data_IF_434359928123
#
_entry.id   IF_434359928123
#
_cell.length_a   1.000
_cell.length_b   1.000
_cell.length_c   1.000
_cell.angle_alpha   90.00
_cell.angle_beta   90.00
_cell.angle_gamma   90.00
#
_symmetry.space_group_name_H-M   'P 1'
#
loop_
_entity.id
_entity.type
_entity.pdbx_description
1 polymer ?
#
# COMPACT_ATOMS: atom_id res chain seq x y z
N UNK A 1 34.42 25.00 43.56
CA UNK A 1 33.22 25.36 43.22
C UNK A 1 32.10 24.90 44.61
N UNK A 2 31.38 25.81 44.40
CA UNK A 2 30.21 25.79 45.48
C UNK A 2 29.33 24.76 44.98
N UNK A 3 28.49 24.21 46.18
CA UNK A 3 27.31 23.13 45.43
C UNK A 3 26.25 24.05 45.00
N UNK A 4 25.99 25.28 44.95
CA UNK A 4 24.80 25.86 44.30
C UNK A 4 25.64 26.14 43.29
N UNK A 5 27.01 26.52 42.80
CA UNK A 5 27.32 26.83 41.27
C UNK A 5 26.94 25.44 40.52
N UNK A 6 27.32 24.38 41.15
CA UNK A 6 26.96 23.09 40.36
C UNK A 6 25.76 23.20 40.20
N UNK A 7 24.82 22.95 41.04
CA UNK A 7 23.21 23.16 40.76
C UNK A 7 22.72 23.91 39.74
N UNK A 8 23.03 24.85 39.60
CA UNK A 8 22.99 26.01 38.94
C UNK A 8 23.33 25.61 37.40
N UNK A 9 24.74 25.19 37.21
CA UNK A 9 25.09 24.46 36.01
C UNK A 9 24.62 23.38 35.32
N UNK A 10 23.62 22.71 36.22
CA UNK A 10 23.14 21.28 35.97
C UNK A 10 21.61 21.99 35.61
N UNK A 11 21.28 22.60 36.32
CA UNK A 11 19.53 23.24 35.65
C UNK A 11 19.94 23.92 34.27
N UNK A 12 21.02 24.67 34.20
CA UNK A 12 21.00 25.36 33.10
C UNK A 12 21.07 24.73 31.39
N UNK A 13 22.17 23.90 32.00
CA UNK A 13 22.47 22.23 30.72
C UNK A 13 21.42 21.66 30.40
N UNK A 14 20.21 21.04 31.37
CA UNK A 14 18.80 20.57 31.63
C UNK A 14 18.11 21.64 30.72
N UNK A 15 17.47 22.61 30.99
CA UNK A 15 17.21 23.56 30.05
C UNK A 15 17.62 23.94 28.81
N UNK A 16 18.92 24.33 28.20
CA UNK A 16 19.56 24.25 26.99
C UNK A 16 19.21 22.81 26.42
N UNK A 17 19.18 21.80 27.11
CA UNK A 17 18.81 20.94 26.22
C UNK A 17 17.60 20.51 25.74
N UNK A 18 16.61 20.91 26.90
CA UNK A 18 14.74 20.86 26.30
C UNK A 18 14.82 21.74 25.53
N UNK A 19 15.32 22.89 25.77
CA UNK A 19 14.80 23.92 24.49
C UNK A 19 15.29 23.13 23.12
N UNK A 20 16.52 22.81 22.69
CA UNK A 20 16.86 22.07 21.76
C UNK A 20 15.94 21.58 21.19
N UNK A 21 15.50 20.61 22.12
CA UNK A 21 14.68 19.03 21.77
C UNK A 21 13.51 19.97 21.48
N UNK A 22 12.84 20.67 22.31
CA UNK A 22 11.26 21.65 21.49
C UNK A 22 11.73 22.49 20.13
N UNK A 23 12.53 22.38 20.25
CA UNK A 23 12.88 23.65 18.75
C UNK A 23 12.85 22.52 17.26
N UNK A 24 13.62 21.45 17.58
CA UNK A 24 13.53 20.37 16.82
C UNK A 24 12.06 19.75 16.64
N UNK A 25 11.52 19.73 17.74
CA UNK A 25 10.10 19.02 17.62
C UNK A 25 9.16 20.02 16.92
N UNK A 26 9.32 21.69 16.82
CA UNK A 26 8.39 22.72 16.29
C UNK A 26 8.84 22.32 14.64
N UNK A 27 10.10 22.04 13.92
CA UNK A 27 11.01 22.12 13.04
C UNK A 27 10.41 21.09 12.34
N UNK A 28 10.13 19.56 13.25
CA UNK A 28 9.53 18.80 12.65
C UNK A 28 8.05 18.56 12.04
N UNK A 29 7.43 19.11 13.07
CA UNK A 29 5.95 19.85 12.99
C UNK A 29 5.54 20.69 11.75
N UNK A 30 6.38 21.65 11.37
CA UNK A 30 6.29 22.69 10.44
C UNK A 30 6.54 21.88 9.27
N UNK A 31 7.62 20.82 8.98
CA UNK A 31 7.89 19.84 7.46
C UNK A 31 7.23 18.92 7.55
N UNK A 32 5.94 18.07 8.90
CA UNK A 32 5.33 17.16 8.39
C UNK A 32 5.22 16.77 7.30
N UNK A 33 4.63 17.24 6.33
CA UNK A 33 3.95 17.49 5.36
C UNK A 33 5.00 16.79 4.36
N UNK A 34 6.03 17.36 3.76
CA UNK A 34 7.19 17.10 3.13
C UNK A 34 7.49 15.73 4.02
N UNK A 35 7.70 14.97 4.91
CA UNK A 35 8.37 14.06 5.52
C UNK A 35 6.98 13.00 5.13
N UNK A 36 5.87 13.24 5.46
CA UNK A 36 5.11 12.38 5.05
C UNK A 36 5.20 11.75 3.23
N UNK A 37 5.09 13.04 2.94
CA UNK A 37 5.19 12.83 0.98
C UNK A 37 6.57 11.89 1.07
N UNK A 38 7.78 12.03 1.73
CA UNK A 38 8.90 11.21 1.42
C UNK A 38 8.83 9.66 1.83
N UNK A 39 7.83 9.37 2.76
CA UNK A 39 7.40 8.53 3.73
C UNK A 39 7.05 7.60 2.51
N UNK A 40 5.25 8.24 1.86
CA UNK A 40 4.66 7.75 1.32
C UNK A 40 5.42 7.40 -0.62
N UNK A 41 6.30 7.91 -0.84
CA UNK A 41 7.02 8.07 -2.11
C UNK A 41 8.29 6.84 -1.20
N UNK A 42 8.82 6.12 -0.55
CA UNK A 42 9.09 5.75 -0.38
C UNK A 42 8.59 4.27 -0.30
N UNK A 43 7.55 4.38 0.35
CA UNK A 43 6.63 3.00 0.12
C UNK A 43 5.77 2.68 -0.92
N UNK A 44 5.82 3.31 -2.21
CA UNK A 44 5.43 3.31 -3.29
C UNK A 44 6.22 2.32 -3.92
N UNK A 45 7.47 3.01 -4.06
CA UNK A 45 8.58 2.64 -4.84
C UNK A 45 9.19 1.26 -4.71
N UNK A 46 9.12 1.12 -3.12
CA UNK A 46 9.65 -0.31 -2.57
C UNK A 46 9.47 -1.63 -3.02
N UNK A 47 7.81 -1.63 -3.19
CA UNK A 47 7.19 -2.68 -3.81
C UNK A 47 7.17 -2.55 -5.73
N UNK A 48 7.70 -1.87 -5.99
CA UNK A 48 8.10 -1.65 -7.74
C UNK A 48 9.28 -2.64 -7.72
N UNK A 49 10.12 -1.88 -7.20
CA UNK A 49 11.92 -2.90 -7.09
C UNK A 49 11.84 -4.18 -6.95
N UNK A 50 10.90 -4.36 -6.21
CA UNK A 50 11.03 -6.27 -5.97
C UNK A 50 10.72 -7.65 -7.31
N UNK A 51 9.88 -6.80 -8.33
CA UNK A 51 9.89 -7.41 -9.65
C UNK A 51 11.52 -7.13 -10.43
N UNK A 52 11.61 -6.36 -10.27
CA UNK A 52 13.51 -5.48 -10.80
C UNK A 52 14.22 -6.65 -10.12
N UNK A 53 14.33 -6.93 -8.56
CA UNK A 53 15.14 -7.43 -8.49
C UNK A 53 15.20 -9.32 -8.02
N UNK A 54 13.65 -9.79 -8.70
CA UNK A 54 13.63 -10.88 -9.49
C UNK A 54 14.05 -11.22 -11.07
N UNK A 55 13.87 -10.22 -11.68
CA UNK A 55 14.70 -10.25 -12.98
C UNK A 55 16.34 -10.37 -13.12
N UNK A 56 16.74 -9.21 -12.45
CA UNK A 56 18.12 -9.50 -11.65
C UNK A 56 18.70 -10.82 -10.92
N UNK A 57 18.00 -12.07 -10.63
CA UNK A 57 18.25 -12.81 -9.92
C UNK A 57 18.39 -12.37 -8.35
N UNK A 58 18.41 -11.16 -8.31
CA UNK A 58 18.32 -11.11 -6.59
C UNK A 58 16.81 -11.25 -5.97
N UNK A 59 17.10 -12.50 -5.66
CA UNK A 59 15.46 -13.11 -5.03
C UNK A 59 15.83 -13.01 -3.64
N UNK A 60 17.08 -13.19 -3.02
CA UNK A 60 16.63 -13.18 -1.01
C UNK A 60 16.51 -11.52 -1.24
N UNK A 61 17.02 -10.20 -1.34
CA UNK A 61 16.24 -9.06 -0.96
C UNK A 61 14.70 -8.91 -1.73
N UNK A 62 14.47 -9.38 -2.62
CA UNK A 62 13.10 -9.22 -3.13
C UNK A 62 12.16 -9.72 -2.32
N UNK A 63 12.14 -10.76 -1.94
CA UNK A 63 11.65 -12.14 -1.15
C UNK A 63 11.43 -10.91 0.33
N UNK A 64 12.26 -10.49 0.44
CA UNK A 64 12.30 -9.53 2.26
C UNK A 64 11.19 -8.28 1.87
N UNK A 65 11.45 -7.62 1.00
CA UNK A 65 9.86 -6.79 0.34
C UNK A 65 8.94 -7.51 0.40
N UNK A 66 8.77 -8.55 -0.38
CA UNK A 66 6.97 -9.12 -0.47
C UNK A 66 6.88 -9.28 0.78
N UNK A 67 7.90 -10.23 1.88
CA UNK A 67 7.36 -10.46 2.93
C UNK A 67 7.18 -9.05 3.75
N UNK A 68 7.37 -7.93 4.31
CA UNK A 68 7.01 -7.24 4.66
C UNK A 68 5.78 -6.18 4.09
N UNK A 69 5.47 -6.63 2.95
CA UNK A 69 3.95 -5.85 2.22
C UNK A 69 3.34 -6.82 2.65
N UNK A 70 3.21 -8.04 2.95
CA UNK A 70 2.53 -9.61 2.72
C UNK A 70 1.05 -9.08 3.57
N UNK A 71 1.28 -8.53 5.03
CA UNK A 71 0.32 -7.78 6.35
C UNK A 71 -0.67 -7.39 5.49
N UNK A 72 -0.26 -6.31 4.75
CA UNK A 72 -0.67 -5.30 4.09
C UNK A 72 -1.65 -5.52 2.90
N UNK A 73 -1.45 -6.59 1.89
CA UNK A 73 -1.77 -6.82 0.80
C UNK A 73 -1.60 -8.51 0.70
N UNK A 74 -3.11 -9.07 0.33
CA UNK A 74 -3.02 -10.27 -0.21
C UNK A 74 -1.93 -10.76 -1.47
N UNK A 75 -1.06 -9.89 -2.23
CA UNK A 75 -0.65 -9.95 -3.13
C UNK A 75 -1.02 -11.05 -3.97
N UNK A 76 -2.35 -11.25 -4.94
CA UNK A 76 -2.80 -12.11 -5.51
C UNK A 76 -2.32 -11.66 -7.14
N UNK A 77 -1.48 -12.92 -7.88
CA UNK A 77 -0.84 -12.49 -8.59
C UNK A 77 -1.87 -11.87 -10.25
N UNK A 78 -3.03 -12.08 -9.78
CA UNK A 78 -3.91 -11.62 -10.72
C UNK A 78 -4.58 -10.36 -10.54
N UNK A 79 -4.54 -9.95 -9.26
CA UNK A 79 -4.33 -8.59 -8.65
C UNK A 79 -3.33 -7.75 -8.90
N UNK A 80 -2.28 -7.92 -8.77
CA UNK A 80 -1.22 -7.54 -9.01
C UNK A 80 -0.91 -7.00 -10.66
N UNK A 81 0.18 -5.85 -10.49
CA UNK A 81 0.81 -5.26 -11.41
C UNK A 81 2.15 -5.96 -11.75
N UNK A 82 2.45 -6.60 -13.21
CA UNK A 82 3.96 -6.98 -13.65
C UNK A 82 4.49 -6.51 -14.40
N UNK A 83 5.85 -6.72 -14.37
CA UNK A 83 6.86 -6.24 -14.89
C UNK A 83 8.25 -7.15 -15.34
N UNK A 84 7.86 -6.85 -16.69
CA UNK A 84 8.93 -7.83 -17.52
C UNK A 84 8.37 -8.64 -18.08
N UNK A 85 6.92 -8.91 -18.30
CA UNK A 85 6.10 -9.90 -18.87
C UNK A 85 5.40 -9.70 -20.28
N UNK A 86 4.77 -10.49 -21.23
CA UNK A 86 3.78 -9.81 -21.74
C UNK A 86 2.87 -8.77 -21.28
N UNK A 87 2.10 -8.71 -20.45
CA UNK A 87 1.37 -8.20 -20.11
C UNK A 87 1.38 -7.45 -18.74
N UNK A 88 0.96 -6.06 -18.51
CA UNK A 88 1.30 -5.59 -16.98
C UNK A 88 0.34 -5.67 -15.95
N UNK A 89 -1.25 -6.64 -16.47
CA UNK A 89 -1.92 -7.21 -15.67
C UNK A 89 -2.61 -8.57 -16.14
N UNK A 90 -2.87 -9.58 -15.33
CA UNK A 90 -3.60 -10.93 -15.80
C UNK A 90 -4.23 -10.79 -14.65
N UNK A 91 -5.61 -10.08 -15.59
CA UNK A 91 -7.23 -10.50 -14.92
C UNK A 91 -7.39 -12.03 -14.87
N UNK A 92 -8.73 -12.49 -13.86
CA UNK A 92 -9.09 -13.72 -13.97
C UNK A 92 -9.53 -13.94 -15.39
N UNK A 93 -10.11 -14.90 -15.81
CA UNK A 93 -10.85 -15.39 -16.87
C UNK A 93 -12.33 -14.42 -16.57
N UNK A 94 -12.97 -14.64 -15.73
CA UNK A 94 -14.48 -13.46 -15.75
C UNK A 94 -14.24 -12.17 -15.60
N UNK A 95 -12.83 -11.78 -15.19
CA UNK A 95 -12.86 -10.20 -15.38
C UNK A 95 -12.28 -9.73 -16.86
N UNK A 96 -11.74 -10.62 -17.62
CA UNK A 96 -11.32 -10.76 -18.90
C UNK A 96 -11.98 -10.45 -20.02
N UNK A 97 -13.05 -10.19 -19.94
CA UNK A 97 -14.45 -10.07 -21.03
C UNK A 97 -14.12 -10.77 -22.22
N UNK A 98 -13.39 -11.60 -22.38
CA UNK A 98 -13.27 -12.78 -23.20
C UNK A 98 -12.20 -12.46 -24.23
N UNK A 99 -11.00 -11.48 -23.24
CA UNK A 99 -9.90 -11.06 -24.07
C UNK A 99 -8.50 -12.95 -23.50
N UNK A 100 -7.95 -13.46 -24.46
CA UNK A 100 -7.67 -14.73 -25.02
C UNK A 100 -6.52 -14.87 -23.99
N UNK A 101 -5.91 -13.69 -23.13
CA UNK A 101 -4.97 -12.86 -22.35
C UNK A 101 -5.17 -13.24 -20.89
N UNK A 102 -5.50 -14.30 -19.63
CA UNK A 102 -5.88 -14.32 -18.71
C UNK A 102 -4.93 -14.48 -17.92
N UNK A 103 -5.09 -14.54 -16.42
CA UNK A 103 -4.30 -15.21 -15.84
C UNK A 103 -4.29 -16.78 -15.92
N UNK A 104 -5.60 -17.20 -15.77
CA UNK A 104 -5.92 -18.58 -15.98
C UNK A 104 -5.69 -19.29 -16.93
N UNK A 105 -4.82 -18.79 -17.90
CA UNK A 105 -4.77 -19.70 -19.11
C UNK A 105 -2.94 -19.05 -19.07
N UNK A 106 -2.43 -18.10 -18.43
CA UNK A 106 -1.08 -17.51 -18.61
C UNK A 106 -0.50 -18.90 -17.27
N UNK A 107 -0.97 -18.98 -16.32
CA UNK A 107 -0.68 -19.63 -15.52
C UNK A 107 -0.87 -21.02 -15.05
N UNK A 108 -1.88 -21.83 -16.38
CA UNK A 108 -1.74 -22.96 -16.34
C UNK A 108 -0.73 -23.23 -17.80
N UNK A 109 -0.04 -22.66 -18.14
CA UNK A 109 1.31 -22.35 -18.97
C UNK A 109 2.57 -22.24 -18.17
N UNK A 110 2.48 -21.94 -17.22
CA UNK A 110 3.80 -21.47 -16.11
C UNK A 110 4.04 -22.76 -15.83
N UNK A 111 5.17 -23.34 -15.81
CA UNK A 111 5.89 -24.57 -14.99
C UNK A 111 5.66 -24.02 -13.01
N UNK A 112 6.29 -22.96 -13.17
CA UNK A 112 6.51 -22.21 -11.69
C UNK A 112 4.99 -22.27 -11.29
N UNK A 113 3.40 -21.08 -11.77
CA UNK A 113 2.81 -21.52 -10.79
C UNK A 113 2.01 -22.94 -10.83
N UNK A 114 2.17 -24.02 -11.53
CA UNK A 114 1.70 -25.23 -11.74
C UNK A 114 2.32 -26.27 -10.69
N UNK A 115 3.58 -26.18 -10.61
CA UNK A 115 4.34 -26.60 -9.25
C UNK A 115 4.08 -26.13 -7.44
N UNK A 116 3.87 -24.92 -7.84
CA UNK A 116 3.20 -24.20 -6.61
C UNK A 116 1.67 -24.89 -6.25
N UNK A 117 1.25 -24.83 -7.28
CA UNK A 117 -0.47 -24.77 -7.13
C UNK A 117 -0.37 -26.40 -6.94
N UNK A 118 -0.22 -27.18 -7.98
CA UNK A 118 -0.16 -29.05 -7.82
C UNK A 118 0.35 -29.10 -6.19
N UNK A 119 1.84 -28.34 -5.38
CA UNK A 119 1.64 -28.81 -4.31
C UNK A 119 0.47 -28.54 -3.07
N UNK A 120 -0.06 -27.21 -3.00
CA UNK A 120 -0.99 -27.37 -1.83
C UNK A 120 -2.00 -28.38 -2.60
N UNK A 121 -2.53 -28.87 -3.82
CA UNK A 121 -3.20 -29.72 -3.94
C UNK A 121 -3.09 -30.85 -3.42
N UNK A 122 -1.98 -31.64 -3.79
CA UNK A 122 -0.89 -32.83 -3.10
C UNK A 122 -1.28 -32.81 -1.88
N UNK A 123 -1.44 -31.77 -1.06
CA UNK A 123 -1.47 -31.97 0.71
C UNK A 123 -2.37 -32.22 0.62
N UNK A 124 -3.40 -31.67 0.02
CA UNK A 124 -5.08 -31.65 0.33
C UNK A 124 -5.79 -33.38 -0.31
N UNK A 125 -5.31 -33.82 -1.26
CA UNK A 125 -5.70 -34.73 -2.40
C UNK A 125 -5.17 -36.09 -2.36
N UNK A 126 -3.87 -35.62 -1.98
CA UNK A 126 -2.46 -36.95 -2.45
C UNK A 126 -1.35 -36.52 -3.26
N UNK A 127 -0.74 -37.63 -2.83
CA UNK A 127 0.75 -37.66 -4.07
C UNK A 127 0.36 -37.63 -6.01
N UNK A 128 -0.77 -38.78 -6.12
CA UNK A 128 -1.21 -38.87 -7.57
C UNK A 128 -1.90 -38.03 -7.92
N UNK A 129 -2.37 -36.65 -7.51
CA UNK A 129 -2.95 -35.75 -8.15
C UNK A 129 -1.99 -35.12 -9.34
N UNK A 130 -2.74 -34.62 -10.30
CA UNK A 130 -1.95 -34.37 -11.57
C UNK A 130 -2.94 -33.13 -12.40
N UNK A 131 -2.44 -31.91 -12.47
CA UNK A 131 -3.43 -30.73 -13.25
C UNK A 131 -3.74 -30.86 -14.27
N UNK A 132 -5.20 -30.69 -13.95
CA UNK A 132 -6.02 -31.07 -15.50
C UNK A 132 -6.12 -29.95 -16.57
N UNK A 133 -5.13 -28.90 -15.89
CA UNK A 133 -5.30 -27.34 -16.74
C UNK A 133 -5.92 -26.56 -16.68
N UNK A 134 -6.43 -25.26 -17.57
CA UNK A 134 -6.85 -23.84 -16.93
C UNK A 134 -8.06 -23.91 -16.52
N UNK A 135 -9.08 -24.97 -17.06
CA UNK A 135 -10.38 -25.09 -16.02
C UNK A 135 -10.39 -25.42 -14.92
N UNK A 136 -9.32 -26.27 -14.12
CA UNK A 136 -9.40 -26.27 -12.92
C UNK A 136 -9.13 -24.90 -12.19
N UNK A 137 -8.64 -23.95 -12.42
CA UNK A 137 -8.27 -22.59 -11.98
C UNK A 137 -9.28 -21.72 -11.91
N UNK A 138 -10.38 -21.99 -12.45
CA UNK A 138 -11.88 -20.92 -12.93
C UNK A 138 -12.55 -21.15 -11.57
N UNK A 139 -12.33 -22.09 -11.05
CA UNK A 139 -12.80 -22.03 -9.14
C UNK A 139 -11.96 -21.48 -8.56
N UNK A 140 -12.45 -20.46 -7.55
CA UNK A 140 -11.60 -19.87 -6.53
C UNK A 140 -11.15 -20.63 -5.35
N UNK A 141 -10.47 -21.62 -5.56
CA UNK A 141 -10.41 -22.28 -4.34
C UNK A 141 -9.44 -22.25 -3.48
N UNK A 142 -9.24 -22.80 -1.99
CA UNK A 142 -8.20 -22.14 -1.00
C UNK A 142 -7.07 -22.89 -1.47
N UNK A 143 -6.17 -23.57 -2.33
CA UNK A 143 -5.58 -23.62 -2.80
C UNK A 143 -4.80 -22.83 -3.86
N UNK A 144 -5.92 -22.11 -4.51
CA UNK A 144 -6.02 -21.44 -6.26
C UNK A 144 -5.22 -20.14 -4.99
N UNK A 145 -6.08 -19.43 -3.74
CA UNK A 145 -5.49 -18.58 -3.26
C UNK A 145 -4.05 -19.09 -2.84
N UNK A 146 -3.65 -19.51 -2.11
CA UNK A 146 -2.55 -19.61 -1.57
C UNK A 146 -1.78 -19.48 -2.70
N UNK A 147 -1.64 -20.35 -3.60
CA UNK A 147 -0.84 -20.45 -4.98
C UNK A 147 -0.44 -19.28 -5.53
N UNK A 148 -1.87 -17.73 -6.01
CA UNK A 148 -1.84 -16.75 -6.38
C UNK A 148 -1.10 -15.91 -5.51
N UNK A 149 -0.91 -16.17 -4.39
CA UNK A 149 -0.34 -15.39 -3.12
C UNK A 149 1.25 -15.28 -3.16
N UNK A 150 1.80 -16.96 -3.20
CA UNK A 150 2.97 -17.32 -3.35
C UNK A 150 3.49 -17.33 -4.91
N UNK A 151 3.06 -17.13 -5.52
CA UNK A 151 3.40 -17.47 -7.20
C UNK A 151 3.84 -15.70 -7.55
N UNK A 152 5.36 -15.33 -7.29
CA UNK A 152 5.99 -14.20 -7.83
C UNK A 152 6.19 -13.39 -9.05
N UNK A 153 5.97 -14.57 -10.42
CA UNK A 153 6.43 -14.08 -11.62
C UNK A 153 7.26 -15.11 -12.11
N UNK A 154 7.06 -15.21 -13.52
CA UNK A 154 8.21 -16.18 -14.41
C UNK A 154 8.83 -15.00 -15.69
N UNK A 155 9.35 -15.69 -16.61
CA UNK A 155 9.93 -15.14 -17.43
C UNK A 155 8.72 -14.74 -18.85
N UNK A 156 7.88 -15.43 -18.62
CA UNK A 156 6.60 -15.09 -19.78
C UNK A 156 5.60 -14.43 -18.79
N UNK A 157 5.32 -14.49 -17.79
CA UNK A 157 4.42 -13.35 -17.13
C UNK A 157 5.24 -12.05 -16.46
N UNK A 158 6.67 -12.11 -16.74
CA UNK A 158 7.17 -11.37 -15.63
C UNK A 158 7.03 -11.39 -14.49
N UNK A 159 7.30 -10.36 -13.10
CA UNK A 159 7.07 -10.32 -11.75
C UNK A 159 6.29 -9.32 -11.33
N UNK A 160 5.41 -10.09 -10.23
CA UNK A 160 4.51 -8.75 -9.77
C UNK A 160 5.05 -7.97 -8.62
N UNK A 161 4.36 -6.99 -8.59
CA UNK A 161 4.66 -6.09 -7.23
C UNK A 161 4.40 -6.70 -6.15
N UNK A 162 4.92 -6.16 -4.82
CA UNK A 162 4.81 -6.44 -3.92
C UNK A 162 3.69 -6.33 -2.79
N UNK A 163 3.06 -5.22 -3.42
CA UNK A 163 1.26 -4.71 -3.90
C UNK A 163 0.60 -5.21 -5.12
N UNK A 164 -0.56 -5.55 -4.26
CA UNK A 164 -2.04 -5.42 -5.11
C UNK A 164 -2.05 -3.87 -6.17
N UNK A 165 -2.41 -4.00 -7.56
CA UNK A 165 -3.06 -3.04 -8.33
C UNK A 165 -4.03 -1.98 -7.65
N UNK A 166 -5.10 -2.83 -7.12
CA UNK A 166 -5.74 -1.43 -5.83
C UNK A 166 -4.74 -0.27 -4.97
N UNK A 167 -3.93 -1.00 -4.21
CA UNK A 167 -3.04 -0.40 -2.90
C UNK A 167 -1.64 0.25 -3.70
N UNK A 168 -1.38 -0.32 -4.65
CA UNK A 168 -0.37 0.43 -5.89
C UNK A 168 -0.79 1.87 -5.90
N UNK A 169 -2.19 1.71 -6.64
CA UNK A 169 -2.60 2.84 -6.63
C UNK A 169 -3.33 3.49 -5.66
N UNK A 170 -3.87 3.34 -4.48
CA UNK A 170 -4.25 3.73 -3.56
C UNK A 170 -2.58 4.68 -2.82
N UNK A 171 -1.63 4.20 -2.69
CA UNK A 171 -0.81 5.31 -1.87
C UNK A 171 -0.37 5.88 -3.30
N UNK A 172 0.15 5.46 -4.26
CA UNK A 172 1.05 6.42 -5.39
C UNK A 172 0.20 7.64 -5.88
N UNK A 173 -1.64 7.19 -5.79
CA UNK A 173 -1.78 8.59 -5.65
C UNK A 173 -2.31 9.25 -4.22
N UNK A 174 -2.28 8.85 -3.12
CA UNK A 174 -1.58 9.28 -1.95
C UNK A 174 -0.42 9.97 -1.91
N UNK A 175 0.55 9.98 -2.51
CA UNK A 175 1.98 10.34 -2.74
C UNK A 175 1.68 12.00 -3.55
N UNK A 176 1.19 11.80 -4.87
CA UNK A 176 1.11 12.56 -5.78
C UNK A 176 0.38 13.79 -5.13
N UNK A 177 -1.14 13.42 -4.53
CA UNK A 177 -1.39 14.11 -3.69
C UNK A 177 -1.40 15.26 -2.83
N UNK A 178 -0.27 14.42 -2.11
CA UNK A 178 0.63 15.04 -0.63
C UNK A 178 1.74 15.84 -1.60
N UNK A 179 2.28 15.59 -2.58
CA UNK A 179 3.18 15.92 -3.19
C UNK A 179 2.34 17.91 -3.82
N UNK A 180 1.33 17.42 -4.76
CA UNK A 180 0.47 18.27 -5.01
C UNK A 180 -0.31 19.31 -3.68
N UNK A 181 -0.75 18.59 -2.64
CA UNK A 181 -0.98 19.40 -1.21
C UNK A 181 0.41 20.29 -0.70
N UNK A 182 1.68 20.38 -0.94
CA UNK A 182 2.74 20.66 -0.81
C UNK A 182 2.62 22.57 -1.45
N UNK A 183 2.14 22.38 -2.31
CA UNK A 183 1.96 23.86 -3.02
C UNK A 183 0.63 24.39 -2.98
N UNK A 184 -0.64 23.88 -2.36
CA UNK A 184 -1.52 24.31 -1.84
C UNK A 184 -2.55 24.39 0.08
N UNK A 185 -0.85 23.76 -0.16
CA UNK A 185 -1.67 23.86 1.81
C UNK A 185 -2.05 24.77 2.65
N UNK A 186 -1.78 25.74 2.24
CA UNK A 186 -2.28 27.02 2.66
C UNK A 186 -3.65 27.29 2.84
N UNK A 187 -4.00 27.09 1.78
CA UNK A 187 -5.76 27.24 1.15
C UNK A 187 -6.38 26.21 0.83
N UNK A 188 -5.77 24.96 1.14
CA UNK A 188 -7.12 23.42 0.70
C UNK A 188 -7.56 23.51 2.15
N UNK A 189 -9.12 22.92 1.78
CA UNK A 189 -9.77 23.31 3.33
C UNK A 189 -9.98 21.41 3.17
N UNK A 190 -10.35 20.69 3.89
CA UNK A 190 -10.98 19.63 3.85
C UNK A 190 -12.16 19.58 2.86
N UNK A 191 -11.54 18.14 2.42
CA UNK A 191 -13.11 17.66 1.56
C UNK A 191 -14.38 17.30 2.84
N UNK A 192 -15.40 18.33 2.12
CA UNK A 192 -16.77 17.53 2.38
C UNK A 192 -17.09 16.29 2.69
N UNK A 193 -17.23 15.43 4.07
CA UNK A 193 -17.51 14.41 4.52
C UNK A 193 -18.55 13.54 3.34
N UNK A 194 -19.87 14.21 3.29
CA UNK A 194 -20.85 13.57 2.04
C UNK A 194 -19.88 13.24 0.68
N UNK A 195 -18.98 13.84 0.18
CA UNK A 195 -17.99 13.89 -1.52
C UNK A 195 -17.25 13.07 -0.89
N UNK A 196 -16.40 13.13 0.10
CA UNK A 196 -15.64 11.82 0.63
C UNK A 196 -16.05 10.45 0.48
N UNK A 197 -17.64 9.96 1.10
CA UNK A 197 -18.15 8.99 1.11
C UNK A 197 -18.67 9.09 -0.05
N UNK A 198 -18.83 9.58 -1.26
CA UNK A 198 -19.61 8.99 -2.33
C UNK A 198 -18.58 8.80 -3.38
N UNK A 199 -17.53 9.70 -3.42
CA UNK A 199 -16.44 9.39 -4.43
C UNK A 199 -15.35 8.70 -4.04
N UNK A 200 -14.68 8.74 -2.58
CA UNK A 200 -13.28 8.02 -2.14
C UNK A 200 -14.24 6.78 -2.04
N UNK A 201 -15.00 6.64 -0.48
CA UNK A 201 -15.38 5.37 0.04
C UNK A 201 -16.23 4.60 -0.60
N UNK A 202 -17.36 5.05 -1.45
CA UNK A 202 -18.50 4.25 -2.20
C UNK A 202 -18.15 3.58 -3.18
N UNK A 203 -17.15 4.16 -4.31
CA UNK A 203 -17.01 3.34 -5.55
C UNK A 203 -16.05 1.59 -4.98
N UNK A 204 -14.53 1.86 -4.06
CA UNK A 204 -13.75 1.18 -3.59
C UNK A 204 -14.98 -0.40 -2.42
N UNK A 205 -15.70 0.43 -2.12
CA UNK A 205 -16.54 0.00 -0.95
C UNK A 205 -17.38 -0.82 -1.25
N UNK A 206 -18.15 -0.11 -2.50
CA UNK A 206 -19.28 -1.47 -3.84
C UNK A 206 -18.81 -2.31 -4.51
N UNK A 207 -17.55 -1.99 -5.05
CA UNK A 207 -16.77 -2.75 -5.58
C UNK A 207 -15.96 -3.97 -4.83
N UNK A 208 -15.42 -3.60 -3.35
CA UNK A 208 -14.91 -4.57 -2.77
C UNK A 208 -16.53 -5.69 -1.98
N UNK A 209 -17.13 -5.01 -1.65
CA UNK A 209 -18.42 -5.88 -1.20
C UNK A 209 -19.02 -6.69 -2.19
N UNK A 210 -18.96 -6.20 -3.49
CA UNK A 210 -19.60 -6.68 -4.16
C UNK A 210 -18.50 -8.23 -4.44
N UNK A 211 -16.83 -8.32 -4.84
CA UNK A 211 -16.44 -9.66 -4.84
C UNK A 211 -16.73 -10.28 -4.02
N UNK A 212 -16.67 -9.88 -2.44
CA UNK A 212 -16.56 -10.37 -0.90
C UNK A 212 -17.95 -11.48 -1.01
N UNK A 213 -18.96 -10.77 -1.22
CA UNK A 213 -20.64 -11.60 -1.47
C UNK A 213 -20.85 -12.32 -2.44
N UNK A 214 -19.64 -12.37 -3.93
CA UNK A 214 -19.99 -13.20 -4.39
C UNK A 214 -19.15 -14.72 -4.09
N UNK A 215 -18.21 -14.74 -3.30
CA UNK A 215 -17.22 -15.71 -2.95
C UNK A 215 -17.98 -16.53 -1.68
N UNK A 216 -17.64 -17.48 -1.37
CA UNK A 216 -17.69 -18.13 -0.45
C UNK A 216 -17.20 -17.35 0.90
N UNK A 217 -18.15 -17.52 1.86
CA UNK A 217 -19.36 -18.44 2.28
C UNK A 217 -20.72 -17.64 1.78
N UNK A 218 -20.51 -16.42 1.38
CA UNK A 218 -22.07 -15.89 1.03
C UNK A 218 -22.49 -16.08 -0.01
N UNK A 219 -22.11 -16.39 -1.33
CA UNK A 219 -22.07 -16.53 -2.60
C UNK A 219 -23.74 -16.06 -3.33
N UNK A 220 -23.70 -14.79 -2.81
CA UNK A 220 -24.99 -14.05 -2.60
C UNK A 220 -25.07 -13.78 -4.75
N UNK A 221 -23.91 -14.09 -5.54
CA UNK A 221 -24.33 -14.10 -6.83
C UNK A 221 -23.12 -14.80 -7.59
N UNK A 222 -22.92 -15.07 -8.38
CA UNK A 222 -22.21 -15.71 -9.12
C UNK A 222 -20.81 -14.86 -8.64
N UNK A 223 -19.68 -15.87 -8.59
CA UNK A 223 -17.94 -15.02 -8.55
C UNK A 223 -17.65 -14.04 -9.48
N UNK A 224 -17.40 -12.66 -8.84
CA UNK A 224 -16.69 -11.58 -9.91
C UNK A 224 -15.17 -11.20 -9.33
N UNK A 225 -14.78 -10.78 -10.50
CA UNK A 225 -13.84 -10.04 -10.09
C UNK A 225 -13.35 -8.86 -10.97
N UNK A 226 -13.03 -7.58 -10.39
CA UNK A 226 -12.91 -6.35 -11.23
C UNK A 226 -12.04 -6.60 -12.07
N UNK A 227 -12.37 -5.35 -13.26
CA UNK A 227 -11.04 -5.10 -14.36
C UNK A 227 -10.29 -4.09 -13.66
N UNK A 228 -9.02 -4.61 -14.61
CA UNK A 228 -7.74 -3.59 -13.52
C UNK A 228 -7.91 -2.10 -14.15
N UNK A 229 -8.47 -1.71 -14.73
CA UNK A 229 -8.85 -0.43 -14.95
C UNK A 229 -9.48 0.20 -14.02
N UNK A 230 -10.95 -0.23 -13.50
CA UNK A 230 -11.85 0.12 -12.66
C UNK A 230 -11.08 0.33 -11.12
N UNK A 231 -9.75 -1.47 -10.91
CA UNK A 231 -9.26 -1.53 -9.69
C UNK A 231 -8.38 -0.06 -9.26
N UNK A 232 -7.56 0.00 -10.59
CA UNK A 232 -6.89 0.98 -10.38
C UNK A 232 -7.27 2.93 -10.05
N UNK A 233 -8.50 3.13 -10.92
CA UNK A 233 -9.40 4.29 -10.72
C UNK A 233 -9.96 4.33 -9.45
N UNK A 234 -10.74 3.31 -9.46
CA UNK A 234 -11.09 3.31 -7.25
C UNK A 234 -9.79 3.61 -6.84
N UNK A 235 -9.53 2.51 -6.33
CA UNK A 235 -8.27 2.53 -5.75
C UNK A 235 -7.16 3.97 -5.79
N UNK A 236 -6.88 5.30 -6.76
CA UNK A 236 -6.42 5.92 -7.00
C UNK A 236 -7.33 7.38 -6.19
N UNK A 237 -8.80 7.08 -6.79
CA UNK A 237 -9.55 8.43 -6.44
C UNK A 237 -9.64 8.06 -4.73
N UNK A 238 -9.80 6.69 -3.92
CA UNK A 238 -9.99 6.59 -2.86
C UNK A 238 -8.62 7.16 -2.21
N UNK A 239 -7.44 7.10 -2.98
CA UNK A 239 -6.77 7.62 -2.35
C UNK A 239 -6.10 9.29 -2.27
N UNK A 240 -6.28 9.72 -3.28
CA UNK A 240 -6.68 11.29 -3.51
C UNK A 240 -8.03 11.95 -2.16
N UNK A 241 -8.80 11.09 -2.35
CA UNK A 241 -9.86 11.54 -1.18
C UNK A 241 -9.48 11.38 0.17
N UNK A 242 -8.30 10.47 0.77
CA UNK A 242 -8.02 10.16 1.95
C UNK A 242 -6.48 11.47 2.14
N UNK A 243 -5.98 11.85 1.28
CA UNK A 243 -5.19 13.15 1.20
C UNK A 243 -6.00 14.44 1.16
N UNK A 244 -6.95 14.72 0.49
CA UNK A 244 -7.45 15.77 0.58
C UNK A 244 -8.53 16.18 1.97
N UNK A 245 -8.94 14.46 2.41
CA UNK A 245 -9.76 14.74 3.64
C UNK A 245 -8.55 15.14 5.08
N UNK A 246 -7.70 14.13 4.84
CA UNK A 246 -6.95 13.96 6.09
C UNK A 246 -5.76 15.45 6.12
N UNK A 247 -4.94 15.77 5.49
CA UNK A 247 -4.02 16.39 5.22
C UNK A 247 -4.31 18.48 5.83
N UNK A 248 -5.25 18.47 5.28
CA UNK A 248 -5.54 19.62 5.88
C UNK A 248 -6.34 19.53 7.49
N UNK A 249 -6.45 18.89 7.64
CA UNK A 249 -6.79 18.52 8.96
C UNK A 249 -5.33 18.39 9.60
N UNK A 250 -4.58 17.63 9.65
CA UNK A 250 -3.40 17.63 9.86
C UNK A 250 -2.43 18.92 9.80
N UNK A 251 -2.29 19.66 8.88
CA UNK A 251 -2.17 20.57 8.73
C UNK A 251 -1.73 21.73 9.83
N UNK A 252 -3.44 21.87 10.43
CA UNK A 252 -4.03 22.73 11.41
C UNK A 252 -3.19 22.01 12.39
N UNK A 253 -3.45 21.04 12.96
CA UNK A 253 -2.67 20.53 14.21
C UNK A 253 -1.49 20.68 14.39
N UNK A 254 -0.65 20.44 13.59
CA UNK A 254 0.68 20.64 12.98
C UNK A 254 1.00 21.89 13.62
N UNK A 255 0.44 23.11 12.93
CA UNK A 255 0.77 24.50 12.83
C UNK A 255 0.18 24.47 14.58
N UNK A 256 -1.02 24.31 14.94
CA UNK A 256 -0.92 24.94 16.11
C UNK A 256 -0.14 24.29 17.61
N UNK A 257 0.18 23.36 17.48
CA UNK A 257 1.12 21.96 17.95
C UNK A 257 2.46 22.95 18.72
N UNK A 258 2.76 23.46 16.97
CA UNK A 258 4.54 24.16 16.71
C UNK A 258 3.96 25.54 17.38
N UNK A 259 2.94 26.61 17.69
CA UNK A 259 3.00 27.51 17.69
C UNK A 259 2.94 27.29 19.46
N UNK A 260 1.87 26.19 20.01
CA UNK A 260 2.05 26.26 21.35
C UNK A 260 3.33 25.55 21.42
N UNK A 261 4.28 25.13 21.02
CA UNK A 261 5.56 24.95 21.80
C UNK A 261 6.85 26.20 21.36
N UNK A 262 6.98 26.96 20.44
CA UNK A 262 7.03 28.06 19.99
C UNK A 262 6.90 28.97 21.55
N UNK A 263 5.42 29.09 22.14
CA UNK A 263 4.75 30.26 22.98
C UNK A 263 5.81 29.64 24.34
N UNK A 264 5.74 28.03 24.19
CA UNK A 264 6.34 27.56 25.48
C UNK A 264 7.92 27.65 26.14
N UNK A 265 8.92 27.77 24.46
CA UNK A 265 9.76 28.33 24.39
C UNK A 265 10.02 29.60 24.89
N UNK A 266 9.54 30.51 24.07
CA UNK A 266 9.82 31.76 24.60
C UNK A 266 9.22 31.96 26.10
N UNK A 267 8.34 31.70 26.92
CA UNK A 267 8.49 31.89 28.19
C UNK A 267 9.38 31.58 28.92
N UNK A 268 9.84 30.17 28.46
CA UNK A 268 11.31 29.44 28.75
C UNK A 268 12.84 30.26 28.64
N UNK A 269 12.41 31.13 27.99
CA UNK A 269 13.87 32.27 27.91
C UNK A 269 13.68 33.34 27.86
N UNK A 270 12.51 34.07 28.71
CA UNK A 270 11.99 35.22 29.21
C UNK A 270 12.11 35.43 30.62
N UNK A 271 11.90 33.76 31.42
CA UNK A 271 12.37 33.61 32.75
C UNK A 271 13.76 33.61 33.04
N UNK A 272 14.29 34.29 32.24
CA UNK A 272 15.77 34.73 32.81
C UNK A 272 15.69 36.05 33.50
#
# INVERSE_FOLDING_TARGET
MSKQQEVNRKLQQQRSTLIRRNLRYARWQRHWAEIAVVLLTVYVLLPILAPTLMKVGATAPARVIYTVYSPLCHQFAFRSIFLYGDQTFYPRDQAANGFDHSFDKYAADSDEFVDIYTSYRRDNLGSRYQFGGSEELAVWTPELQRAARQFKGDEIMGYKTALCARDMAIYAAMAVGGFGFLFVRKKLRPVPIVLYVLLGLGPIGIDGFSQLLGYPPFELWPPRETIPEFRVLTGALFGLMNVWLAFPYLEKSMIESASAMELTIQEMLAGD
#
